data_IF_405443529326
#
_entry.id   IF_405443529326
#
_cell.length_a   1.000
_cell.length_b   1.000
_cell.length_c   1.000
_cell.angle_alpha   90.00
_cell.angle_beta   90.00
_cell.angle_gamma   90.00
#
_symmetry.space_group_name_H-M   'P 1'
#
loop_
_entity.id
_entity.type
_entity.pdbx_description
1 polymer ?
#
# COMPACT_ATOMS: atom_id res chain seq x y z
N UNK A 1 18.57 17.21 14.58
CA UNK A 1 17.28 15.49 14.43
C UNK A 1 16.31 16.15 13.26
N UNK A 2 16.23 16.18 12.60
CA UNK A 2 14.77 15.80 11.45
C UNK A 2 13.71 15.11 11.66
N UNK A 3 12.88 16.30 12.07
CA UNK A 3 11.30 15.71 12.36
C UNK A 3 11.16 15.16 10.91
N UNK A 4 11.48 14.13 10.55
CA UNK A 4 10.84 12.69 9.49
C UNK A 4 9.48 12.76 10.03
N UNK A 5 8.44 13.36 9.56
CA UNK A 5 6.77 12.99 10.04
C UNK A 5 6.22 11.84 9.44
N UNK A 6 7.00 10.48 10.01
CA UNK A 6 6.97 9.15 9.73
C UNK A 6 5.25 9.36 8.96
N UNK A 7 4.08 9.64 9.30
CA UNK A 7 2.65 9.64 9.21
C UNK A 7 2.81 9.71 7.67
N UNK A 8 3.36 10.88 7.34
CA UNK A 8 3.02 11.70 5.94
C UNK A 8 4.05 10.86 4.47
N UNK A 9 5.05 10.67 5.36
CA UNK A 9 6.03 10.10 4.17
C UNK A 9 5.53 8.57 3.87
N UNK A 10 4.95 7.61 5.16
CA UNK A 10 4.46 6.19 4.83
C UNK A 10 3.53 6.05 3.95
N UNK A 11 2.47 7.05 4.22
CA UNK A 11 1.26 7.76 3.03
C UNK A 11 1.59 7.93 1.81
N UNK A 12 3.05 8.87 1.67
CA UNK A 12 2.85 9.52 0.58
C UNK A 12 3.90 8.30 -0.44
N UNK A 13 4.70 7.38 0.39
CA UNK A 13 5.15 5.73 0.08
C UNK A 13 4.50 5.30 -0.47
N UNK A 14 3.33 5.15 -0.07
CA UNK A 14 2.54 4.03 -0.23
C UNK A 14 1.47 4.41 -0.95
N UNK A 15 1.25 5.66 -1.42
CA UNK A 15 0.24 6.11 -2.89
C UNK A 15 0.70 6.21 -4.18
N UNK A 16 2.90 6.33 -3.89
CA UNK A 16 3.42 6.50 -5.21
C UNK A 16 3.39 4.86 -5.45
N UNK A 17 3.34 3.71 -4.53
CA UNK A 17 3.74 2.77 -5.00
C UNK A 17 2.44 2.05 -5.82
N UNK A 18 1.31 1.89 -5.13
CA UNK A 18 0.03 1.87 -5.84
C UNK A 18 0.07 2.59 -7.04
N UNK A 19 0.32 3.97 -7.71
CA UNK A 19 0.23 4.41 -8.95
C UNK A 19 1.17 3.87 -9.65
N UNK A 20 2.49 3.56 -9.09
CA UNK A 20 3.54 3.13 -9.79
C UNK A 20 3.28 1.08 -10.71
N UNK A 21 2.37 0.98 -9.36
CA UNK A 21 1.52 -1.03 -9.61
C UNK A 21 0.55 -0.32 -10.66
N UNK A 22 -0.50 0.61 -10.82
CA UNK A 22 -1.56 0.51 -12.01
C UNK A 22 -0.68 1.12 -13.46
N UNK A 23 -0.01 1.75 -13.00
CA UNK A 23 1.00 2.04 -14.55
C UNK A 23 1.49 0.91 -15.07
N UNK A 24 2.17 -0.35 -14.22
CA UNK A 24 2.88 -1.78 -14.56
C UNK A 24 1.30 -2.50 -14.98
N UNK A 25 0.12 -2.35 -14.76
CA UNK A 25 -0.98 -3.26 -14.80
C UNK A 25 -1.37 -2.28 -16.30
N UNK A 26 -1.93 -1.49 -16.31
CA UNK A 26 -1.63 -0.87 -17.78
C UNK A 26 -1.31 -0.97 -18.95
N UNK A 27 -0.14 -0.97 -18.78
CA UNK A 27 0.81 -1.31 -19.57
C UNK A 27 0.93 -3.22 -19.99
N UNK A 28 0.55 -4.06 -19.12
CA UNK A 28 0.26 -5.71 -19.37
C UNK A 28 -0.71 -5.54 -19.88
N UNK A 29 -2.37 -4.65 -19.71
CA UNK A 29 -3.13 -4.87 -20.51
C UNK A 29 -3.11 -4.51 -21.89
N UNK A 30 -2.35 -3.31 -22.34
CA UNK A 30 -2.25 -3.17 -23.43
C UNK A 30 -1.55 -4.72 -23.86
N UNK A 31 -1.00 -4.97 -23.76
CA UNK A 31 0.05 -6.44 -24.27
C UNK A 31 -1.24 -7.41 -24.37
N UNK A 32 -2.06 -7.41 -23.09
CA UNK A 32 -2.97 -8.57 -23.23
C UNK A 32 -4.52 -8.11 -23.85
N UNK A 33 -4.56 -7.36 -24.15
CA UNK A 33 -5.51 -6.49 -25.41
C UNK A 33 -4.91 -7.08 -26.87
N UNK A 34 -3.56 -7.14 -27.02
CA UNK A 34 -3.41 -7.12 -27.99
C UNK A 34 -3.65 -8.95 -28.79
N UNK A 35 -2.99 -9.35 -27.44
CA UNK A 35 -3.42 -10.73 -27.61
C UNK A 35 -4.51 -11.36 -27.58
N UNK A 36 -5.23 -10.54 -27.33
CA UNK A 36 -6.97 -11.05 -27.28
C UNK A 36 -7.27 -11.07 -28.34
N UNK A 37 -6.93 -9.71 -28.86
CA UNK A 37 -7.59 -9.50 -30.35
C UNK A 37 -7.15 -10.29 -31.57
N UNK A 38 -5.93 -11.02 -31.14
CA UNK A 38 -5.41 -12.14 -31.89
C UNK A 38 -6.19 -13.50 -31.97
N UNK A 39 -6.60 -13.31 -30.32
CA UNK A 39 -7.38 -14.43 -30.23
C UNK A 39 -9.00 -14.47 -30.77
N UNK A 40 -9.69 -13.45 -31.11
CA UNK A 40 -10.62 -13.41 -31.73
C UNK A 40 -11.14 -14.02 -32.50
N UNK A 41 -9.95 -14.20 -33.41
CA UNK A 41 -10.07 -14.99 -34.70
C UNK A 41 -10.24 -16.67 -34.84
N UNK A 42 -10.12 -17.27 -33.35
CA UNK A 42 -10.19 -18.20 -33.35
C UNK A 42 -11.52 -19.17 -33.06
N UNK A 43 -11.72 -19.96 -33.11
CA UNK A 43 -13.19 -20.87 -32.95
C UNK A 43 -13.84 -21.13 -31.58
N UNK A 44 -14.77 -20.31 -31.46
CA UNK A 44 -15.28 -20.52 -29.82
C UNK A 44 -15.47 -21.74 -29.60
N UNK A 45 -14.32 -22.65 -29.60
CA UNK A 45 -14.59 -24.17 -29.15
C UNK A 45 -14.02 -24.37 -27.33
N UNK A 46 -14.40 -24.87 -25.99
CA UNK A 46 -13.63 -25.67 -25.37
C UNK A 46 -12.78 -26.65 -25.30
N UNK A 47 -11.70 -26.48 -24.77
CA UNK A 47 -10.93 -27.63 -24.77
C UNK A 47 -11.17 -28.01 -23.37
N UNK A 48 -11.20 -29.58 -22.94
CA UNK A 48 -11.15 -30.68 -21.57
C UNK A 48 -10.09 -31.17 -21.40
N UNK A 49 -9.14 -31.23 -20.36
CA UNK A 49 -7.91 -32.21 -20.46
C UNK A 49 -8.56 -33.55 -19.31
N UNK A 50 -8.18 -34.40 -20.39
CA UNK A 50 -8.10 -35.74 -19.18
C UNK A 50 -7.11 -36.45 -18.80
N UNK A 51 -6.55 -37.49 -17.54
CA UNK A 51 -5.68 -38.23 -17.63
C UNK A 51 -6.11 -39.90 -17.84
N UNK A 52 -5.51 -40.42 -18.39
CA UNK A 52 -5.69 -41.69 -18.73
C UNK A 52 -4.36 -42.72 -18.96
N UNK A 53 -4.07 -43.65 -18.35
CA UNK A 53 -3.08 -44.60 -18.14
C UNK A 53 -1.52 -43.95 -18.15
N UNK A 54 -1.54 -42.26 -17.35
CA UNK A 54 -0.34 -41.52 -17.19
C UNK A 54 -0.32 -40.63 -18.44
N UNK A 55 -0.91 -40.55 -19.61
CA UNK A 55 -0.95 -39.75 -20.39
C UNK A 55 -2.43 -38.55 -20.26
N UNK A 56 -2.17 -37.54 -20.89
CA UNK A 56 -2.93 -36.57 -21.06
C UNK A 56 -3.50 -36.42 -21.98
N UNK A 57 -5.11 -36.53 -22.30
CA UNK A 57 -6.07 -36.50 -23.10
C UNK A 57 -6.86 -34.90 -23.37
N UNK A 58 -7.08 -35.22 -24.37
CA UNK A 58 -7.51 -34.05 -25.07
C UNK A 58 -9.05 -34.10 -25.57
N UNK A 59 -10.06 -33.00 -25.10
CA UNK A 59 -11.51 -33.59 -26.12
C UNK A 59 -11.65 -31.84 -26.27
N UNK A 60 -12.46 -31.80 -27.58
CA UNK A 60 -13.25 -30.64 -28.02
C UNK A 60 -14.75 -30.61 -27.09
N UNK A 61 -15.30 -29.78 -26.52
CA UNK A 61 -16.64 -29.48 -26.34
C UNK A 61 -17.44 -29.15 -27.36
N UNK A 62 -18.61 -30.13 -27.46
CA UNK A 62 -19.52 -29.72 -28.56
C UNK A 62 -20.04 -28.48 -27.84
N UNK A 63 -20.18 -27.51 -28.67
CA UNK A 63 -21.31 -26.50 -27.89
C UNK A 63 -22.65 -26.36 -27.56
N UNK A 64 -23.38 -26.79 -29.11
CA UNK A 64 -24.70 -27.68 -28.77
C UNK A 64 -25.32 -28.92 -27.87
N UNK A 65 -24.35 -30.03 -28.08
CA UNK A 65 -24.87 -31.44 -27.62
C UNK A 65 -23.73 -31.47 -26.13
N UNK A 66 -22.37 -30.68 -25.54
CA UNK A 66 -21.93 -30.66 -24.40
C UNK A 66 -21.31 -32.01 -24.68
N UNK A 67 -21.12 -32.86 -26.20
CA UNK A 67 -20.75 -34.37 -25.89
C UNK A 67 -19.06 -33.79 -26.55
N UNK A 68 -18.20 -34.80 -25.71
CA UNK A 68 -16.84 -34.67 -25.41
C UNK A 68 -16.45 -35.11 -26.92
N UNK A 69 -15.34 -34.50 -27.90
CA UNK A 69 -14.75 -35.19 -29.23
C UNK A 69 -13.15 -35.21 -29.11
N UNK A 70 -12.76 -36.67 -28.86
CA UNK A 70 -11.32 -36.89 -29.02
C UNK A 70 -10.59 -36.28 -29.31
N UNK A 71 -9.50 -35.56 -29.51
CA UNK A 71 -7.98 -34.54 -30.06
C UNK A 71 -7.35 -35.67 -30.39
N UNK A 72 -6.84 -35.49 -31.83
CA UNK A 72 -5.87 -36.71 -32.96
C UNK A 72 -4.69 -35.64 -32.69
N UNK A 73 -3.53 -36.32 -32.54
CA UNK A 73 -1.98 -35.88 -32.32
C UNK A 73 -2.09 -34.84 -33.18
N UNK A 74 -2.27 -35.27 -34.46
CA UNK A 74 -1.92 -33.83 -35.28
C UNK A 74 -2.71 -32.42 -35.24
N UNK A 75 -3.52 -32.87 -34.58
CA UNK A 75 -4.51 -31.36 -33.80
C UNK A 75 -4.25 -30.93 -32.80
N UNK A 76 -2.82 -31.28 -32.20
CA UNK A 76 -2.57 -30.68 -30.84
C UNK A 76 -1.97 -28.89 -30.84
N UNK A 77 -1.94 -28.42 -32.34
CA UNK A 77 -1.37 -27.40 -32.23
C UNK A 77 -2.59 -26.86 -32.47
N UNK A 78 -3.64 -27.21 -33.05
CA UNK A 78 -5.05 -26.64 -32.71
C UNK A 78 -5.28 -26.17 -31.18
N UNK A 79 -5.22 -27.44 -30.62
CA UNK A 79 -5.79 -27.67 -29.37
C UNK A 79 -5.24 -26.35 -28.70
N UNK A 80 -3.72 -26.09 -28.53
CA UNK A 80 -2.83 -25.36 -28.02
C UNK A 80 -2.82 -23.61 -28.48
N UNK A 81 -3.55 -23.42 -29.29
CA UNK A 81 -3.89 -22.27 -29.56
C UNK A 81 -4.78 -21.87 -28.97
N UNK A 82 -6.07 -22.68 -29.15
CA UNK A 82 -7.19 -22.46 -28.28
C UNK A 82 -7.46 -22.20 -26.61
N UNK A 83 -6.03 -23.17 -25.84
CA UNK A 83 -6.10 -23.11 -24.76
C UNK A 83 -5.00 -21.80 -24.38
N UNK A 84 -4.33 -21.22 -25.71
CA UNK A 84 -3.76 -20.42 -25.18
C UNK A 84 -4.36 -18.97 -25.28
N UNK A 85 -5.44 -18.79 -25.55
CA UNK A 85 -6.36 -17.69 -26.09
C UNK A 85 -7.80 -17.77 -24.87
N UNK A 86 -8.06 -19.07 -24.83
CA UNK A 86 -8.85 -18.95 -23.29
C UNK A 86 -7.71 -18.67 -21.91
N UNK A 87 -6.46 -18.93 -21.70
CA UNK A 87 -5.74 -18.12 -20.60
C UNK A 87 -5.30 -16.85 -21.37
N UNK A 88 -5.73 -15.93 -22.32
CA UNK A 88 -5.15 -15.07 -22.46
C UNK A 88 -6.53 -14.07 -22.17
N UNK A 89 -7.68 -14.64 -22.28
CA UNK A 89 -9.04 -14.01 -22.05
C UNK A 89 -8.94 -13.97 -20.16
N UNK A 90 -8.66 -14.97 -19.70
CA UNK A 90 -8.48 -14.96 -18.45
C UNK A 90 -7.57 -14.09 -17.22
N UNK A 91 -6.70 -13.59 -18.09
CA UNK A 91 -5.41 -13.03 -17.91
C UNK A 91 -6.21 -11.78 -18.05
N UNK A 92 -6.54 -11.18 -18.91
CA UNK A 92 -6.94 -10.11 -19.43
C UNK A 92 -7.70 -9.61 -18.29
N UNK A 93 -8.70 -10.78 -18.69
CA UNK A 93 -10.03 -10.21 -17.28
C UNK A 93 -9.17 -9.89 -15.77
N UNK A 94 -8.50 -10.88 -14.76
CA UNK A 94 -7.83 -10.72 -13.79
C UNK A 94 -7.29 -9.28 -13.63
N UNK A 95 -6.52 -9.33 -14.83
CA UNK A 95 -5.98 -7.52 -15.00
C UNK A 95 -6.75 -6.36 -15.02
N UNK A 96 -7.87 -6.32 -15.98
CA UNK A 96 -9.13 -5.41 -15.46
C UNK A 96 -9.08 -5.59 -14.14
N UNK A 97 -10.07 -6.57 -13.48
CA UNK A 97 -10.57 -6.59 -12.36
C UNK A 97 -9.31 -5.73 -11.61
N UNK A 98 -7.95 -6.50 -11.55
CA UNK A 98 -6.93 -5.59 -10.69
C UNK A 98 -6.76 -4.20 -11.13
N UNK A 99 -6.88 -3.55 -11.73
CA UNK A 99 -7.04 -2.18 -12.31
C UNK A 99 -8.20 -1.46 -11.39
N UNK A 100 -9.35 -2.02 -11.66
CA UNK A 100 -10.08 -1.18 -10.80
C UNK A 100 -10.42 -1.12 -9.60
N UNK A 101 -10.01 -2.45 -8.84
CA UNK A 101 -9.41 -1.95 -7.63
C UNK A 101 -8.54 -1.52 -6.85
N UNK A 102 -7.60 -1.00 -7.68
CA UNK A 102 -6.19 -0.03 -7.35
C UNK A 102 -7.25 1.50 -7.43
N UNK A 103 -7.72 1.33 -8.95
CA UNK A 103 -8.32 2.57 -8.75
C UNK A 103 -9.65 3.13 -7.95
N UNK A 104 -10.39 2.34 -7.24
CA UNK A 104 -11.14 2.49 -6.32
C UNK A 104 -10.39 2.60 -4.79
N UNK A 105 -9.22 1.82 -4.78
CA UNK A 105 -8.84 2.11 -3.86
C UNK A 105 -8.02 3.94 -3.79
N UNK A 106 -7.50 3.79 -4.64
CA UNK A 106 -6.68 5.22 -4.91
C UNK A 106 -7.60 6.43 -4.73
N UNK A 107 -9.43 6.25 -5.10
CA UNK A 107 -10.10 7.58 -4.90
C UNK A 107 -10.43 7.43 -3.86
N UNK A 108 -10.84 6.02 -3.30
CA UNK A 108 -11.76 6.14 -1.74
C UNK A 108 -10.55 6.20 -0.90
N UNK A 109 -9.38 5.96 -0.68
CA UNK A 109 -8.67 5.63 0.38
C UNK A 109 -8.12 6.85 0.82
N UNK A 110 -8.99 7.39 1.63
CA UNK A 110 -7.78 8.86 3.04
C UNK A 110 -7.94 8.06 4.30
N UNK A 111 -6.86 8.02 4.42
CA UNK A 111 -6.36 7.84 5.67
C UNK A 111 -6.76 8.73 7.00
N UNK A 112 -7.00 9.98 6.77
CA UNK A 112 -7.10 11.27 6.96
C UNK A 112 -8.64 11.16 7.36
N UNK A 113 -9.25 10.54 6.43
CA UNK A 113 -10.86 10.68 7.12
C UNK A 113 -11.04 10.72 8.62
N UNK A 114 -10.60 9.72 9.21
CA UNK A 114 -10.45 9.19 10.22
C UNK A 114 -10.35 10.07 11.42
N UNK A 115 -9.39 11.07 11.49
CA UNK A 115 -8.77 11.80 12.14
C UNK A 115 -10.09 13.35 11.91
N UNK A 116 -10.45 12.95 10.33
CA UNK A 116 -11.69 14.07 9.90
C UNK A 116 -12.90 13.72 10.84
N UNK A 117 -13.36 12.59 11.31
CA UNK A 117 -14.23 12.35 12.32
C UNK A 117 -14.41 13.63 13.18
N UNK A 118 -13.51 13.56 14.21
CA UNK A 118 -13.64 14.39 15.56
C UNK A 118 -13.62 15.53 14.96
N UNK A 119 -13.06 16.14 13.73
CA UNK A 119 -12.75 17.34 13.57
C UNK A 119 -14.08 18.05 12.70
N UNK A 120 -14.74 17.06 12.54
CA UNK A 120 -16.21 17.26 11.61
C UNK A 120 -17.29 17.68 12.70
N UNK A 121 -17.30 17.53 13.98
CA UNK A 121 -17.74 17.25 15.08
C UNK A 121 -18.43 19.02 15.52
N UNK A 122 -19.59 18.90 15.49
CA UNK A 122 -19.80 20.71 16.72
C UNK A 122 -19.05 20.56 17.70
N UNK A 123 -18.26 21.76 17.86
CA UNK A 123 -17.02 21.69 19.34
C UNK A 123 -18.15 21.54 20.37
N UNK A 124 -19.48 21.86 20.51
CA UNK A 124 -19.89 21.31 21.90
C UNK A 124 -19.94 19.90 22.03
N UNK A 125 -19.79 18.98 20.92
CA UNK A 125 -20.00 17.67 20.78
C UNK A 125 -18.69 16.99 21.18
N UNK A 126 -17.57 17.76 20.61
CA UNK A 126 -16.26 17.81 20.50
C UNK A 126 -15.62 17.56 22.10
N UNK A 127 -16.14 19.14 22.87
CA UNK A 127 -16.18 18.68 24.51
C UNK A 127 -16.46 17.77 25.05
N UNK A 128 -17.73 16.67 24.59
CA UNK A 128 -17.94 15.90 25.21
C UNK A 128 -17.53 14.28 24.82
N UNK A 129 -16.64 14.44 23.95
CA UNK A 129 -16.09 13.22 23.11
C UNK A 129 -14.66 13.02 23.51
N UNK A 130 -14.42 11.59 24.05
CA UNK A 130 -12.58 11.44 23.74
C UNK A 130 -12.31 10.79 22.64
N UNK A 131 -12.16 11.34 21.88
CA UNK A 131 -11.45 11.30 20.72
C UNK A 131 -10.09 9.76 20.37
N UNK A 132 -10.67 8.61 19.54
CA UNK A 132 -9.66 7.50 19.87
C UNK A 132 -8.06 8.25 19.67
N UNK A 133 -8.25 8.83 18.14
CA UNK A 133 -6.91 9.46 18.57
C UNK A 133 -6.62 10.83 18.85
N UNK A 134 -5.64 11.35 19.33
CA UNK A 134 -5.46 12.70 19.59
C UNK A 134 -5.07 13.60 18.78
N UNK A 135 -5.76 14.73 18.66
CA UNK A 135 -5.02 15.65 17.79
C UNK A 135 -3.50 15.87 18.67
N UNK A 136 -2.43 16.16 18.02
CA UNK A 136 -1.41 16.90 17.86
C UNK A 136 -1.26 17.77 19.12
N UNK A 137 -2.52 19.03 19.03
CA UNK A 137 -3.14 19.74 20.65
C UNK A 137 -2.86 19.09 21.83
N UNK A 138 -4.36 18.19 21.66
CA UNK A 138 -4.43 17.07 22.78
C UNK A 138 -3.47 16.02 23.24
N UNK A 139 -2.60 15.80 22.42
CA UNK A 139 -1.21 14.92 22.48
C UNK A 139 -0.34 15.66 23.20
N UNK A 140 0.28 16.80 23.01
CA UNK A 140 1.06 17.62 23.62
C UNK A 140 0.54 18.07 25.28
N UNK A 141 -1.13 18.65 24.97
CA UNK A 141 -1.40 18.77 26.43
C UNK A 141 -1.11 18.04 27.31
N UNK A 142 -1.91 16.38 26.44
CA UNK A 142 -2.24 15.39 27.83
C UNK A 142 -0.18 15.06 28.58
N UNK A 143 0.61 14.88 26.96
CA UNK A 143 1.71 14.97 27.20
C UNK A 143 2.87 15.47 28.41
N UNK A 144 2.35 17.18 28.09
CA UNK A 144 2.81 18.38 29.29
C UNK A 144 2.40 17.53 30.43
N UNK A 145 0.78 17.52 30.57
CA UNK A 145 0.40 16.98 31.85
C UNK A 145 0.62 15.42 32.72
N UNK A 146 1.26 14.66 31.60
CA UNK A 146 2.04 13.04 32.03
C UNK A 146 3.14 13.65 32.81
N UNK A 147 4.09 14.39 31.99
CA UNK A 147 5.34 14.99 32.30
C UNK A 147 5.74 16.10 32.65
N UNK A 148 5.34 16.87 33.93
CA UNK A 148 5.53 18.09 34.39
C UNK A 148 6.70 18.42 34.48
N UNK A 149 7.05 19.88 34.16
CA UNK A 149 8.26 20.09 34.20
C UNK A 149 8.66 20.55 35.68
N UNK A 150 10.31 20.62 35.50
CA UNK A 150 10.94 20.37 36.88
C UNK A 150 10.83 18.70 37.59
N UNK A 151 10.65 17.80 36.89
CA UNK A 151 10.99 16.37 38.07
C UNK A 151 12.38 16.28 37.35
N UNK A 152 13.56 16.96 37.07
CA UNK A 152 14.40 16.43 37.06
C UNK A 152 15.28 16.38 38.56
N UNK A 153 15.02 15.47 38.91
CA UNK A 153 16.06 14.85 40.38
C UNK A 153 17.30 14.96 40.46
N UNK A 154 18.01 15.27 39.56
CA UNK A 154 19.55 15.48 39.75
C UNK A 154 19.56 16.63 40.58
N UNK A 155 19.84 16.73 42.03
CA UNK A 155 20.20 17.72 42.40
C UNK A 155 21.50 19.03 41.62
N UNK A 156 21.07 20.47 41.87
CA UNK A 156 21.76 21.21 40.96
C UNK A 156 22.95 21.70 41.96
N UNK A 157 23.26 20.12 42.56
CA UNK A 157 25.12 20.21 43.01
C UNK A 157 26.25 20.23 42.31
N UNK A 158 26.68 22.08 42.47
CA UNK A 158 27.69 22.73 41.44
C UNK A 158 27.51 22.86 40.31
N UNK A 159 27.12 24.09 40.49
CA UNK A 159 27.42 25.30 39.73
C UNK A 159 28.66 25.75 40.09
N UNK A 160 29.21 25.22 38.29
CA UNK A 160 30.65 26.10 38.49
C UNK A 160 31.06 27.56 37.96
N UNK A 161 31.49 28.27 38.65
CA UNK A 161 31.99 29.59 38.39
C UNK A 161 32.64 30.11 37.25
N UNK A 162 32.30 30.65 35.81
CA UNK A 162 32.72 31.21 35.09
C UNK A 162 33.97 32.12 35.15
N UNK A 163 35.00 32.03 34.54
CA UNK A 163 35.74 33.68 34.78
C UNK A 163 34.99 34.72 34.90
N UNK A 164 34.08 34.79 34.12
CA UNK A 164 33.00 35.82 34.19
C UNK A 164 32.03 36.10 35.64
N UNK A 165 31.93 35.41 36.24
CA UNK A 165 31.06 35.66 37.68
C UNK A 165 29.82 34.27 36.88
N UNK A 166 29.63 34.01 35.84
CA UNK A 166 28.19 33.00 35.83
C UNK A 166 28.43 31.78 35.98
N UNK A 167 27.18 30.75 36.18
CA UNK A 167 26.86 30.02 37.10
C UNK A 167 26.56 28.87 35.57
N UNK A 168 27.36 27.75 35.56
CA UNK A 168 27.42 27.12 34.63
C UNK A 168 27.01 25.43 35.11
N UNK A 169 26.32 24.74 34.52
CA UNK A 169 25.62 23.47 34.81
C UNK A 169 26.93 22.53 34.81
N UNK A 170 28.06 22.54 33.75
CA UNK A 170 28.96 21.64 33.83
C UNK A 170 30.58 22.19 33.20
N UNK A 171 31.48 21.31 33.49
CA UNK A 171 32.87 21.89 33.43
C UNK A 171 33.17 22.07 31.98
N UNK A 172 32.59 21.38 30.82
CA UNK A 172 32.21 21.30 29.70
C UNK A 172 32.13 22.52 29.15
N UNK A 173 30.84 23.35 29.78
CA UNK A 173 30.41 24.94 29.54
C UNK A 173 31.16 25.71 29.96
N UNK A 174 32.06 25.32 31.40
CA UNK A 174 33.61 26.26 31.69
C UNK A 174 34.08 27.16 30.94
N UNK A 175 34.12 25.44 30.25
CA UNK A 175 35.94 26.03 29.31
C UNK A 175 35.25 26.36 27.66
N UNK A 176 34.41 25.85 27.86
CA UNK A 176 33.44 26.56 26.31
C UNK A 176 33.12 28.29 26.49
N UNK A 177 32.09 28.83 27.71
CA UNK A 177 32.48 30.30 28.27
C UNK A 177 33.80 31.34 28.20
N UNK A 178 34.85 30.10 28.58
CA UNK A 178 36.27 30.44 28.48
C UNK A 178 36.93 31.31 27.22
N UNK A 179 36.32 30.75 26.03
CA UNK A 179 36.69 30.84 24.48
C UNK A 179 35.94 31.91 23.59
N UNK A 180 34.82 32.41 24.56
CA UNK A 180 33.56 33.39 23.38
C UNK A 180 34.42 34.94 24.04
N UNK A 181 35.25 35.29 23.38
CA UNK A 181 35.67 36.87 23.33
C UNK A 181 34.40 37.41 23.21
#
# INVERSE_FOLDING_TARGET
MKFVNRKSDLLVLNKDYVEQQLKELRLLLKESDKRVAIGKRLPNIRVKVSKSNGCNQYYYINPDTKKLVYVKKEDLMKVARIIQRDYNIDVNKAIRKQIDKLEKFIANYDFDAIDKVYEKMPSARQQLTNPIILNDEQYVLKWRAEHPAMQNTFPEEGKYKTNRGELVRSKSEKNHCRYVR
#
